data_IF_174262829320
#
_entry.id   IF_174262829320
#
_cell.length_a   1.000
_cell.length_b   1.000
_cell.length_c   1.000
_cell.angle_alpha   90.00
_cell.angle_beta   90.00
_cell.angle_gamma   90.00
#
_symmetry.space_group_name_H-M   'P 1'
#
loop_
_entity.id
_entity.type
_entity.pdbx_description
1 polymer ?
#
# COMPACT_ATOMS: atom_id res chain seq x y z
N UNK A 1 -21.52 -5.89 -2.10
CA UNK A 1 -20.61 -6.86 -2.74
C UNK A 1 -19.36 -7.61 -1.40
N UNK A 2 -19.63 -7.21 -0.40
CA UNK A 2 -18.50 -6.90 0.57
C UNK A 2 -18.80 -8.21 2.11
N UNK A 3 -20.18 -8.69 1.48
CA UNK A 3 -20.58 -10.17 2.18
C UNK A 3 -19.42 -11.52 2.02
N UNK A 4 -19.14 -11.17 0.37
CA UNK A 4 -17.82 -12.25 -0.23
C UNK A 4 -16.62 -12.41 0.49
N UNK A 5 -16.15 -11.79 1.45
CA UNK A 5 -15.09 -11.72 2.10
C UNK A 5 -14.87 -11.78 3.60
N UNK A 6 -16.16 -12.09 4.14
CA UNK A 6 -16.17 -12.94 5.24
C UNK A 6 -17.25 -14.02 5.22
N UNK A 7 -16.97 -15.14 5.80
CA UNK A 7 -17.71 -16.68 6.35
C UNK A 7 -18.05 -16.74 7.54
N UNK A 8 -19.17 -16.08 8.25
CA UNK A 8 -19.13 -16.54 9.46
C UNK A 8 -18.76 -15.15 10.66
N UNK A 9 -18.34 -14.35 10.26
CA UNK A 9 -17.60 -13.53 10.33
C UNK A 9 -15.88 -13.34 10.40
N UNK A 10 -15.50 -14.56 9.71
CA UNK A 10 -13.79 -14.88 9.60
C UNK A 10 -13.88 -14.56 8.14
N UNK A 11 -12.54 -13.74 8.05
CA UNK A 11 -11.66 -13.57 7.12
C UNK A 11 -11.84 -14.91 6.10
N UNK A 12 -12.41 -14.83 5.30
CA UNK A 12 -11.99 -16.05 3.74
C UNK A 12 -10.62 -16.39 3.03
N UNK A 13 -9.53 -15.10 3.81
CA UNK A 13 -8.10 -15.69 3.96
C UNK A 13 -7.22 -14.88 4.75
N UNK A 14 -6.42 -15.72 4.52
CA UNK A 14 -4.68 -15.89 5.53
C UNK A 14 -4.16 -14.10 5.47
N UNK A 15 -3.83 -12.98 6.74
CA UNK A 15 -3.28 -12.02 6.39
C UNK A 15 -2.26 -12.40 5.36
N UNK A 16 -1.46 -10.73 5.12
CA UNK A 16 -0.50 -11.01 4.13
C UNK A 16 0.76 -10.84 4.92
N UNK A 17 0.77 -10.30 6.61
CA UNK A 17 1.31 -9.63 7.20
C UNK A 17 1.47 -10.81 8.89
N UNK A 18 2.78 -10.88 9.04
CA UNK A 18 2.91 -11.12 10.22
C UNK A 18 2.39 -10.28 11.47
N UNK A 19 1.28 -10.91 12.56
CA UNK A 19 0.74 -10.32 13.70
C UNK A 19 1.96 -10.04 14.76
N UNK A 20 3.55 -9.93 14.42
CA UNK A 20 4.27 -9.28 15.56
C UNK A 20 4.00 -8.16 15.09
N UNK A 21 3.63 -7.15 16.15
CA UNK A 21 3.61 -5.87 16.07
C UNK A 21 4.85 -5.33 16.83
N UNK A 22 6.11 -4.94 16.58
CA UNK A 22 6.73 -4.64 16.98
C UNK A 22 6.87 -3.08 18.27
N UNK A 23 7.57 -3.20 19.25
CA UNK A 23 7.26 -2.66 20.73
C UNK A 23 7.69 -1.08 20.07
N UNK A 24 7.08 -0.12 20.11
CA UNK A 24 6.93 0.85 19.91
C UNK A 24 7.55 1.92 21.41
N UNK A 25 9.10 2.59 20.98
CA UNK A 25 9.96 3.45 21.87
C UNK A 25 8.96 4.37 22.68
N UNK A 26 8.74 4.95 23.50
CA UNK A 26 8.12 5.87 24.20
C UNK A 26 7.92 7.25 23.58
N UNK A 27 8.93 7.31 22.59
CA UNK A 27 8.81 8.37 21.16
C UNK A 27 7.65 8.65 20.24
N UNK A 28 7.91 7.19 19.85
CA UNK A 28 6.97 6.64 19.51
C UNK A 28 5.70 6.55 19.10
N UNK A 29 5.73 6.59 20.94
CA UNK A 29 3.88 6.15 21.87
C UNK A 29 3.65 7.63 21.54
N UNK A 30 4.48 8.49 21.83
CA UNK A 30 3.66 10.09 21.76
C UNK A 30 3.90 10.44 20.52
N UNK A 31 4.61 10.41 19.83
CA UNK A 31 3.87 10.92 18.19
C UNK A 31 2.76 10.24 17.69
N UNK A 32 2.60 8.48 18.03
CA UNK A 32 1.48 8.61 17.43
C UNK A 32 -0.19 8.73 17.80
N UNK A 33 -0.15 9.37 19.10
CA UNK A 33 -1.03 9.58 19.95
C UNK A 33 -1.44 11.03 19.64
N UNK A 34 -1.01 12.09 19.41
CA UNK A 34 -0.55 13.79 19.02
C UNK A 34 -0.70 13.71 17.89
N UNK A 35 -0.25 12.72 17.15
CA UNK A 35 0.00 12.89 15.91
C UNK A 35 -1.29 12.47 14.43
N UNK A 36 -1.74 11.35 15.36
CA UNK A 36 -2.80 10.38 14.54
C UNK A 36 -4.20 11.43 14.36
N UNK A 37 -4.39 12.20 15.04
CA UNK A 37 -5.18 12.83 15.09
C UNK A 37 -5.39 13.95 13.59
N UNK A 38 -4.22 14.19 13.45
CA UNK A 38 -4.00 14.96 12.39
C UNK A 38 -3.84 14.39 11.01
N UNK A 39 -3.33 12.89 10.92
CA UNK A 39 -2.47 12.37 9.39
C UNK A 39 -3.86 11.15 9.65
N UNK A 40 -3.81 10.65 10.92
CA UNK A 40 -4.50 9.35 10.68
C UNK A 40 -6.12 9.37 10.42
N UNK A 41 -6.41 8.16 10.08
CA UNK A 41 -7.74 7.92 9.73
C UNK A 41 -8.55 7.35 10.79
N UNK A 42 -9.27 7.42 11.59
CA UNK A 42 -10.18 6.52 12.27
C UNK A 42 -10.75 5.45 12.30
N UNK A 43 -10.81 4.42 11.73
CA UNK A 43 -12.00 3.77 11.45
C UNK A 43 -13.03 2.88 12.43
N UNK A 44 -12.33 3.01 13.40
CA UNK A 44 -13.12 2.80 14.59
C UNK A 44 -14.59 3.69 14.26
N UNK A 45 -14.84 5.15 14.37
CA UNK A 45 -15.97 5.76 14.29
C UNK A 45 -16.43 6.18 12.70
N UNK A 46 -15.98 5.87 11.82
CA UNK A 46 -16.40 5.67 10.65
C UNK A 46 -16.89 4.58 10.04
N UNK A 47 -18.02 4.74 9.73
CA UNK A 47 -18.05 3.65 8.70
C UNK A 47 -17.83 3.67 6.99
N UNK A 48 -17.45 4.61 6.38
CA UNK A 48 -17.07 4.92 5.35
C UNK A 48 -16.13 5.95 5.14
N UNK A 49 -15.02 5.70 4.43
CA UNK A 49 -13.82 6.75 4.48
C UNK A 49 -14.14 7.29 2.80
N UNK A 50 -13.92 8.71 2.51
CA UNK A 50 -13.94 9.74 1.38
C UNK A 50 -12.78 10.37 1.61
N UNK A 51 -11.75 10.42 0.02
CA UNK A 51 -10.78 11.12 0.27
C UNK A 51 -10.74 12.70 0.26
N UNK A 52 -12.36 13.55 0.11
CA UNK A 52 -12.97 14.88 0.34
C UNK A 52 -12.91 15.26 1.10
N UNK A 53 -13.17 14.18 2.34
CA UNK A 53 -13.28 14.46 4.02
C UNK A 53 -12.18 14.90 4.15
N UNK A 54 -10.67 14.37 3.51
CA UNK A 54 -9.62 14.61 4.45
C UNK A 54 -8.28 15.17 3.58
N UNK A 55 -9.03 15.53 2.32
CA UNK A 55 -8.01 16.27 1.55
C UNK A 55 -8.41 17.39 1.35
N UNK A 56 -7.49 18.53 1.21
CA UNK A 56 -7.86 20.28 1.09
C UNK A 56 -8.29 20.23 -0.22
N UNK A 57 -7.77 19.80 -1.19
CA UNK A 57 -7.52 20.08 -2.63
C UNK A 57 -8.05 18.42 -3.51
N UNK A 58 -8.83 18.11 -4.53
CA UNK A 58 -9.04 17.01 -5.25
C UNK A 58 -8.28 17.61 -6.26
N UNK A 59 -7.65 15.61 -5.90
CA UNK A 59 -6.31 15.49 -6.55
C UNK A 59 -6.51 13.96 -7.08
N UNK A 60 -5.59 13.38 -8.23
CA UNK A 60 -4.87 12.13 -8.63
C UNK A 60 -4.86 11.14 -7.27
N UNK A 61 -5.06 10.23 -6.99
CA UNK A 61 -5.00 10.06 -5.70
C UNK A 61 -3.89 8.08 -5.81
N UNK A 62 -3.19 8.49 -5.05
CA UNK A 62 -2.06 7.28 -5.18
C UNK A 62 -2.32 6.50 -3.77
N UNK A 63 -2.51 5.22 -3.96
CA UNK A 63 -2.24 4.49 -3.03
C UNK A 63 -1.21 3.67 -2.59
N UNK A 64 -0.25 3.63 -1.45
CA UNK A 64 0.91 2.76 -1.35
C UNK A 64 0.33 2.01 -0.11
N UNK A 65 0.73 0.42 -0.40
CA UNK A 65 0.35 -0.67 0.70
C UNK A 65 1.92 -0.81 1.58
N UNK A 66 1.82 -1.08 2.63
CA UNK A 66 2.98 -1.33 2.81
C UNK A 66 3.92 -0.58 3.18
N UNK A 67 3.98 0.72 3.14
CA UNK A 67 4.92 1.59 3.34
C UNK A 67 6.31 1.86 3.57
N UNK A 68 6.25 0.97 4.68
CA UNK A 68 7.36 0.30 6.10
C UNK A 68 8.10 1.85 6.57
N UNK A 69 9.48 2.20 5.86
CA UNK A 69 9.72 3.04 6.39
C UNK A 69 9.83 4.51 5.30
N UNK A 70 8.84 4.46 4.18
CA UNK A 70 7.88 5.32 3.86
C UNK A 70 8.83 6.16 2.85
N UNK A 71 10.38 5.83 2.55
CA UNK A 71 10.93 6.56 1.90
C UNK A 71 10.88 6.97 0.39
N UNK A 72 10.00 6.16 -0.32
CA UNK A 72 9.26 6.32 -1.88
C UNK A 72 8.02 7.03 -1.79
N UNK A 73 7.35 7.44 -0.53
CA UNK A 73 6.17 8.15 -0.61
C UNK A 73 6.56 9.51 -0.08
N UNK A 74 7.20 9.86 0.66
CA UNK A 74 7.76 11.08 1.55
C UNK A 74 8.51 11.70 0.32
N UNK A 75 9.09 11.15 -0.53
CA UNK A 75 10.49 11.67 -2.08
C UNK A 75 9.11 12.14 -2.71
N UNK A 76 7.84 11.31 -3.33
CA UNK A 76 7.00 11.63 -3.79
C UNK A 76 6.67 12.86 -3.89
N UNK A 77 5.69 12.39 -2.73
CA UNK A 77 4.46 13.46 -2.50
C UNK A 77 5.52 14.70 -1.86
N UNK A 78 6.35 14.74 -1.70
CA UNK A 78 7.10 16.48 -1.62
C UNK A 78 7.37 16.56 -2.94
N UNK A 79 8.02 15.82 -4.18
CA UNK A 79 8.08 16.39 -5.72
C UNK A 79 7.12 16.44 -6.38
N UNK A 80 6.18 15.79 -5.74
CA UNK A 80 4.52 15.92 -6.45
C UNK A 80 3.69 16.38 -5.72
N UNK A 81 3.47 17.50 -4.93
CA UNK A 81 2.32 18.14 -4.37
C UNK A 81 0.55 17.71 -4.83
N UNK A 82 1.16 17.85 -6.63
CA UNK A 82 -0.33 17.95 -7.07
C UNK A 82 -1.33 16.61 -6.95
N UNK A 83 -0.72 15.69 -6.33
CA UNK A 83 -1.73 13.96 -5.76
C UNK A 83 -2.00 13.99 -4.50
N UNK A 84 -2.37 13.30 -3.64
CA UNK A 84 -3.06 12.81 -2.35
C UNK A 84 -2.64 11.67 -2.57
N UNK A 85 -2.19 10.95 -1.28
CA UNK A 85 -1.57 9.94 -1.20
C UNK A 85 -2.20 9.10 -0.09
N UNK A 86 -2.93 7.81 -0.28
CA UNK A 86 -3.32 7.31 1.20
C UNK A 86 -2.45 6.07 1.29
N UNK A 87 -2.11 6.05 2.55
CA UNK A 87 -0.74 5.50 3.01
C UNK A 87 -1.14 3.86 4.21
N UNK A 88 -1.34 2.74 3.70
CA UNK A 88 -1.74 2.04 4.48
C UNK A 88 -0.61 1.05 5.18
N UNK A 89 -0.41 0.68 6.26
CA UNK A 89 0.90 -0.03 7.02
C UNK A 89 0.05 -1.24 8.26
N UNK A 90 0.44 -1.29 8.53
CA UNK A 90 -0.26 -2.68 9.47
C UNK A 90 0.77 -2.50 10.80
N UNK A 91 2.27 -2.33 10.89
CA UNK A 91 3.08 -2.02 12.13
C UNK A 91 3.25 -0.91 12.23
N UNK A 92 2.88 -1.11 13.50
CA UNK A 92 2.25 0.27 14.22
C UNK A 92 3.68 1.34 14.49
N UNK A 93 5.08 1.21 14.70
CA UNK A 93 6.24 1.74 14.36
C UNK A 93 6.16 2.50 13.41
N UNK A 94 6.42 1.94 12.28
CA UNK A 94 6.48 2.32 11.39
C UNK A 94 5.53 3.83 10.78
N UNK A 95 3.83 3.70 11.04
CA UNK A 95 3.04 4.49 11.33
C UNK A 95 3.65 5.81 12.23
N UNK A 96 4.04 5.47 13.26
CA UNK A 96 4.50 6.71 13.75
C UNK A 96 5.86 7.24 14.08
N UNK A 97 6.47 6.24 13.11
CA UNK A 97 7.56 7.35 12.21
C UNK A 97 7.52 8.12 10.59
N UNK A 98 6.22 7.28 10.34
CA UNK A 98 5.39 8.40 9.28
C UNK A 98 5.07 9.76 9.89
N UNK A 99 3.74 9.47 10.64
CA UNK A 99 3.92 10.59 11.43
C UNK A 99 4.75 11.66 11.70
N UNK A 100 5.62 11.47 12.23
CA UNK A 100 6.78 12.42 12.79
C UNK A 100 7.08 12.89 11.88
N UNK A 101 7.50 11.90 10.69
CA UNK A 101 8.06 12.90 9.44
C UNK A 101 6.91 13.65 8.47
N UNK A 102 5.91 13.41 8.72
CA UNK A 102 4.82 14.02 8.13
C UNK A 102 4.90 15.48 8.78
N UNK A 103 4.70 15.76 10.26
CA UNK A 103 4.90 16.73 10.64
C UNK A 103 5.99 17.84 10.63
N UNK A 104 7.44 17.26 10.70
CA UNK A 104 8.57 17.59 10.53
C UNK A 104 8.73 18.36 8.78
N UNK A 105 8.38 17.87 7.85
CA UNK A 105 8.09 18.06 6.62
C UNK A 105 7.06 19.42 5.97
N UNK A 106 6.05 19.05 6.97
CA UNK A 106 4.75 20.05 6.63
C UNK A 106 3.88 19.38 4.97
N UNK A 107 4.25 18.14 5.22
CA UNK A 107 3.22 17.61 4.50
C UNK A 107 2.03 17.29 5.03
N UNK A 108 0.74 17.62 3.84
CA UNK A 108 -0.36 17.81 3.85
C UNK A 108 -1.11 17.27 3.21
N UNK A 109 -0.31 16.46 1.80
CA UNK A 109 -1.31 15.82 0.73
C UNK A 109 -0.93 13.92 1.32
N UNK A 110 -1.16 13.68 2.41
CA UNK A 110 -0.24 12.31 2.77
C UNK A 110 -1.75 12.32 3.77
N UNK A 111 -2.80 11.04 3.58
CA UNK A 111 -3.60 10.21 4.93
C UNK A 111 -2.84 9.06 4.89
N UNK A 112 -3.04 8.81 6.56
CA UNK A 112 -2.28 7.15 6.86
C UNK A 112 -3.38 6.39 7.38
N UNK A 113 -3.18 4.80 7.30
CA UNK A 113 -4.60 4.15 7.48
C UNK A 113 -3.67 2.78 8.26
N UNK A 114 -3.94 2.96 9.41
CA UNK A 114 -2.76 1.28 10.35
C UNK A 114 -4.13 0.69 10.03
N UNK A 115 -4.33 0.03 9.09
CA UNK A 115 -5.20 -1.81 8.98
C UNK A 115 -4.47 -1.89 7.80
N UNK A 116 -4.96 -3.46 7.71
CA UNK A 116 -5.09 -4.10 6.51
C UNK A 116 -5.80 -3.52 5.54
N UNK A 117 -4.79 -3.45 4.33
CA UNK A 117 -5.23 -2.64 3.10
C UNK A 117 -6.43 -3.42 1.88
N UNK A 118 -6.06 -4.40 2.43
CA UNK A 118 -7.57 -5.34 1.49
C UNK A 118 -8.70 -5.17 2.56
N UNK A 119 -8.72 -4.78 3.60
CA UNK A 119 -9.86 -4.96 4.79
C UNK A 119 -10.77 -3.09 4.47
N UNK A 120 -9.04 -2.27 4.54
CA UNK A 120 -9.62 -0.93 4.60
C UNK A 120 -10.51 -0.46 3.30
N UNK A 121 -9.73 -1.26 2.16
CA UNK A 121 -10.77 -1.12 0.21
C UNK A 121 -12.14 -1.70 0.70
N UNK A 122 -12.16 -3.09 1.32
CA UNK A 122 -13.95 -3.71 1.04
C UNK A 122 -14.38 -2.98 1.96
N UNK A 123 -14.13 -2.89 2.91
CA UNK A 123 -15.16 -2.37 4.29
C UNK A 123 -15.57 -0.52 4.47
N UNK A 124 -14.24 -0.03 4.31
CA UNK A 124 -14.33 1.31 4.44
C UNK A 124 -14.66 2.48 3.60
N UNK A 125 -13.71 2.05 2.06
CA UNK A 125 -12.95 3.02 1.58
C UNK A 125 -14.13 3.47 0.54
N UNK A 126 -14.94 4.55 -0.28
CA UNK A 126 -15.88 5.11 -0.66
C UNK A 126 -15.14 4.23 -2.70
N UNK A 127 -15.46 3.68 -3.26
CA UNK A 127 -15.02 3.69 -4.35
C UNK A 127 -14.39 4.92 -5.06
N UNK A 128 -13.36 4.83 -5.67
CA UNK A 128 -12.95 6.34 -5.51
C UNK A 128 -11.99 6.23 -6.73
N UNK A 129 -11.61 6.30 -8.01
CA UNK A 129 -11.24 5.90 -8.81
C UNK A 129 -9.26 6.00 -8.53
N UNK A 130 -8.48 5.26 -8.89
CA UNK A 130 -7.02 5.39 -7.97
C UNK A 130 -6.54 5.62 -9.27
N UNK A 131 -5.63 6.42 -9.27
CA UNK A 131 -4.27 7.00 -10.15
C UNK A 131 -3.18 5.79 -10.24
N UNK A 132 -2.74 5.74 -8.79
CA UNK A 132 -1.62 4.19 -9.12
C UNK A 132 -1.61 3.83 -7.81
N UNK A 133 -1.52 2.37 -7.82
CA UNK A 133 -0.99 1.52 -6.73
C UNK A 133 0.18 0.70 -6.53
N UNK A 134 0.58 0.99 -5.33
CA UNK A 134 2.01 0.80 -5.01
C UNK A 134 1.92 -0.03 -3.69
N UNK A 135 2.70 -1.29 -4.15
CA UNK A 135 2.90 -2.71 -3.28
C UNK A 135 4.78 -3.10 -3.56
N UNK A 136 5.63 -2.30 -2.73
CA UNK A 136 6.58 -2.64 -2.90
C UNK A 136 7.33 -3.52 -1.46
N UNK A 137 8.11 -4.96 -2.13
CA UNK A 137 9.01 -5.48 -1.29
C UNK A 137 7.52 -6.59 -0.22
N UNK A 138 6.65 -6.44 -0.60
CA UNK A 138 5.69 -7.27 0.17
C UNK A 138 6.17 -8.83 0.61
N UNK A 139 5.78 -9.26 1.22
CA UNK A 139 6.19 -10.72 2.09
C UNK A 139 5.64 -11.64 1.49
N UNK A 140 7.40 -12.26 0.98
CA UNK A 140 6.64 -12.89 -0.38
C UNK A 140 6.58 -15.17 0.22
N UNK A 141 6.41 -14.77 1.89
CA UNK A 141 5.59 -16.09 1.63
C UNK A 141 5.84 -17.35 1.63
N UNK A 142 7.45 -17.80 1.57
CA UNK A 142 7.94 -19.08 0.52
C UNK A 142 7.25 -20.23 0.77
N UNK A 143 6.85 -20.32 2.41
CA UNK A 143 6.18 -21.79 2.71
C UNK A 143 5.01 -21.84 2.59
N UNK A 144 4.07 -20.63 2.09
CA UNK A 144 2.49 -20.38 2.54
C UNK A 144 2.42 -19.43 1.14
N UNK A 145 2.21 -19.50 0.03
CA UNK A 145 2.01 -18.71 -1.19
C UNK A 145 0.27 -17.91 -0.77
N UNK A 146 -0.33 -19.15 -0.25
CA UNK A 146 -1.47 -18.16 0.26
C UNK A 146 -1.86 -17.42 0.58
N UNK A 147 -0.69 -16.91 1.42
CA UNK A 147 -0.42 -15.61 2.28
C UNK A 147 0.07 -14.20 1.14
N UNK A 148 1.22 -14.71 0.28
CA UNK A 148 0.83 -13.35 -0.82
C UNK A 148 0.05 -11.97 -0.81
N UNK A 149 0.93 -10.89 -0.97
CA UNK A 149 -0.62 -10.13 -0.89
C UNK A 149 -1.01 -9.58 -2.31
N UNK A 150 -0.17 -9.67 -3.55
CA UNK A 150 -0.45 -9.46 -4.97
C UNK A 150 -0.65 -11.27 -5.30
N UNK A 151 -2.63 -11.76 -5.63
CA UNK A 151 -3.13 -12.41 -5.73
C UNK A 151 -4.42 -12.24 -6.50
N UNK A 152 -5.27 -12.87 -7.01
CA UNK A 152 -6.32 -12.84 -7.78
C UNK A 152 -7.63 -12.31 -6.74
N UNK A 153 -7.32 -12.55 -5.49
CA UNK A 153 -8.30 -12.03 -4.41
C UNK A 153 -8.35 -10.27 -4.20
N UNK A 154 -6.90 -10.04 -4.02
CA UNK A 154 -6.61 -8.27 -4.18
C UNK A 154 -6.78 -7.68 -5.09
N UNK A 155 -6.86 -7.97 -6.66
CA UNK A 155 -7.31 -7.44 -7.86
C UNK A 155 -8.56 -8.01 -7.63
N UNK A 156 -9.07 -8.59 -7.51
CA UNK A 156 -10.69 -8.56 -7.43
C UNK A 156 -11.07 -7.25 -6.00
N UNK A 157 -10.77 -7.22 -5.33
CA UNK A 157 -10.88 -6.07 -4.09
C UNK A 157 -10.77 -4.56 -4.61
N UNK A 158 -9.05 -4.83 -5.63
CA UNK A 158 -9.00 -3.14 -6.18
C UNK A 158 -10.03 -3.07 -7.11
N UNK A 159 -10.70 -3.80 -8.16
CA UNK A 159 -11.88 -3.57 -9.17
C UNK A 159 -12.77 -2.12 -9.17
N UNK A 160 -13.27 -1.87 -7.32
CA UNK A 160 -14.31 -0.57 -7.63
C UNK A 160 -13.41 0.10 -7.84
N UNK A 161 -12.19 0.76 -7.66
CA UNK A 161 -10.74 0.89 -7.49
C UNK A 161 -10.06 1.93 -9.14
N UNK A 162 -10.65 1.10 -9.81
CA UNK A 162 -10.09 1.20 -10.78
C UNK A 162 -10.52 1.93 -12.17
N UNK A 163 -9.91 2.58 -12.58
CA UNK A 163 -10.30 3.35 -14.25
C UNK A 163 -9.22 2.96 -15.18
N UNK A 164 -9.44 3.08 -16.78
CA UNK A 164 -8.71 2.65 -17.43
C UNK A 164 -7.60 4.07 -17.27
N UNK A 165 -5.92 3.23 -17.01
CA UNK A 165 -4.68 4.11 -16.77
C UNK A 165 -4.58 4.14 -15.60
N UNK A 166 -5.02 3.24 -15.03
CA UNK A 166 -4.74 3.54 -12.85
C UNK A 166 -3.42 2.33 -13.59
N UNK A 167 -2.34 2.70 -12.58
CA UNK A 167 -0.53 2.15 -12.85
C UNK A 167 -0.83 1.06 -11.58
N UNK A 168 -0.11 0.31 -11.77
CA UNK A 168 -0.09 -0.77 -10.62
C UNK A 168 1.60 -0.90 -10.78
N UNK A 169 2.08 -0.53 -9.88
CA UNK A 169 3.75 -0.59 -9.31
C UNK A 169 3.75 -1.65 -7.96
N UNK A 170 4.99 -2.47 -8.29
CA UNK A 170 5.14 -3.23 -7.23
C UNK A 170 7.03 -3.73 -7.40
N UNK A 171 7.77 -4.24 -6.37
CA UNK A 171 8.95 -4.96 -6.54
C UNK A 171 9.03 -5.85 -4.92
N UNK A 172 9.97 -6.35 -5.74
CA UNK A 172 10.51 -7.91 -5.49
C UNK A 172 11.77 -8.36 -5.56
N UNK A 173 12.20 -8.90 -4.49
CA UNK A 173 13.85 -9.42 -4.24
C UNK A 173 13.26 -10.95 -4.47
N UNK A 174 12.31 -11.33 -4.45
CA UNK A 174 11.80 -13.02 -5.26
C UNK A 174 11.59 -13.39 -6.13
N UNK A 175 12.28 -14.22 -6.93
CA UNK A 175 11.99 -14.72 -8.29
C UNK A 175 10.75 -15.31 -9.12
N UNK A 176 10.62 -16.23 -7.76
CA UNK A 176 9.04 -17.24 -7.76
C UNK A 176 8.00 -16.24 -7.38
N UNK A 177 8.20 -15.03 -6.32
CA UNK A 177 7.09 -14.02 -6.17
C UNK A 177 6.67 -13.35 -7.64
N UNK A 178 7.81 -12.63 -8.03
CA UNK A 178 7.66 -11.90 -9.32
C UNK A 178 7.09 -12.81 -10.80
N UNK A 179 7.50 -14.05 -11.04
CA UNK A 179 6.77 -14.56 -11.81
C UNK A 179 4.96 -14.94 -11.39
N UNK A 180 4.98 -15.24 -10.31
CA UNK A 180 3.44 -15.75 -9.57
C UNK A 180 2.63 -14.26 -10.12
N UNK A 181 3.31 -12.84 -9.39
CA UNK A 181 2.58 -11.45 -9.85
C UNK A 181 2.38 -11.51 -11.28
N UNK A 182 3.58 -11.77 -12.09
CA UNK A 182 3.20 -11.54 -13.86
C UNK A 182 2.36 -12.54 -14.30
N UNK A 183 1.83 -13.90 -13.64
CA UNK A 183 0.93 -14.49 -14.21
C UNK A 183 -0.36 -14.07 -13.38
N UNK A 184 -0.29 -14.01 -11.87
CA UNK A 184 -1.74 -13.23 -11.56
C UNK A 184 -2.49 -12.03 -12.28
N UNK A 185 -1.71 -10.92 -13.18
CA UNK A 185 -1.85 -10.06 -13.82
C UNK A 185 -1.98 -10.85 -15.50
N UNK A 186 -1.44 -11.23 -16.06
CA UNK A 186 -2.01 -11.74 -17.13
C UNK A 186 -3.69 -12.46 -17.17
N UNK A 187 -3.64 -13.16 -16.00
CA UNK A 187 -4.75 -14.07 -16.32
C UNK A 187 -5.95 -13.37 -16.17
N UNK A 188 -5.80 -12.28 -15.58
CA UNK A 188 -7.25 -11.44 -15.50
C UNK A 188 -7.24 -11.00 -16.66
N UNK A 189 -6.60 -10.69 -17.77
CA UNK A 189 -7.17 -10.20 -18.99
C UNK A 189 -7.16 -8.22 -18.90
N UNK A 190 -6.76 -7.84 -18.19
CA UNK A 190 -6.76 -6.62 -17.86
C UNK A 190 -6.03 -5.74 -17.98
N UNK A 191 -5.25 -6.62 -17.22
CA UNK A 191 -3.32 -5.12 -17.15
C UNK A 191 -2.40 -5.87 -18.05
N UNK A 192 -2.09 -4.60 -18.59
CA UNK A 192 -0.85 -5.21 -19.46
C UNK A 192 0.43 -4.18 -18.94
N UNK A 193 1.15 -5.24 -19.58
CA UNK A 193 2.47 -4.54 -18.66
C UNK A 193 3.46 -3.64 -19.11
N UNK A 194 3.56 -2.79 -18.46
CA UNK A 194 4.49 -1.34 -18.96
C UNK A 194 5.78 -1.65 -19.06
N UNK A 195 6.41 -2.55 -18.29
CA UNK A 195 7.99 -3.00 -18.47
C UNK A 195 8.34 -3.40 -17.16
N UNK A 196 9.37 -3.64 -16.88
CA UNK A 196 10.49 -4.06 -15.61
C UNK A 196 11.40 -3.26 -14.88
N UNK A 197 11.46 -2.15 -15.89
CA UNK A 197 12.79 -1.24 -14.97
C UNK A 197 11.95 -0.23 -13.71
N UNK A 198 12.86 -0.39 -12.68
CA UNK A 198 12.59 0.34 -11.69
C UNK A 198 12.44 1.69 -12.15
N UNK A 199 10.96 2.64 -11.46
CA UNK A 199 10.57 4.18 -11.90
C UNK A 199 11.41 5.18 -11.21
N UNK A 200 11.82 6.02 -12.01
CA UNK A 200 13.31 6.83 -11.35
C UNK A 200 12.34 7.72 -10.10
N UNK A 201 11.63 7.80 -9.72
CA UNK A 201 11.23 7.99 -8.60
C UNK A 201 10.97 6.82 -7.68
N UNK A 202 10.96 5.94 -8.09
CA UNK A 202 10.87 5.05 -6.67
C UNK A 202 12.53 5.03 -6.05
N UNK A 203 12.34 5.62 -4.59
CA UNK A 203 13.67 5.39 -3.60
C UNK A 203 13.70 3.80 -3.36
N UNK A 204 15.37 3.71 -3.22
CA UNK A 204 15.46 2.38 -2.61
C UNK A 204 15.27 2.35 -1.51
N UNK A 205 14.62 1.21 -1.06
CA UNK A 205 14.11 0.92 0.64
C UNK A 205 15.33 0.38 1.26
N UNK A 206 15.22 0.44 2.72
CA UNK A 206 16.50 -0.46 3.27
C UNK A 206 16.57 -2.23 3.12
N UNK A 207 15.92 -2.34 2.69
CA UNK A 207 15.90 -4.18 2.28
C UNK A 207 16.24 -4.29 1.02
N UNK A 208 15.60 -3.71 -0.12
CA UNK A 208 16.72 -2.92 -1.15
C UNK A 208 18.32 -2.98 -1.15
N UNK A 209 18.48 -2.04 -0.49
CA UNK A 209 19.69 -1.54 -0.47
C UNK A 209 20.60 -2.79 0.60
N UNK A 210 20.16 -3.98 1.28
CA UNK A 210 20.40 -4.90 1.75
C UNK A 210 20.69 -6.21 0.63
N UNK A 211 19.42 -6.07 0.19
CA UNK A 211 19.26 -7.42 -1.20
C UNK A 211 20.75 -6.92 -2.44
N UNK A 212 20.66 -5.63 -2.34
CA UNK A 212 21.37 -5.42 -3.73
C UNK A 212 23.29 -5.79 -3.02
N UNK A 213 23.41 -5.62 -1.63
CA UNK A 213 24.82 -5.99 -0.84
C UNK A 213 24.93 -7.44 -1.10
N UNK A 214 23.97 -7.96 -0.77
CA UNK A 214 23.62 -9.81 -1.21
C UNK A 214 23.75 -10.04 -2.53
N UNK A 215 24.03 -9.60 -3.27
CA UNK A 215 24.01 -10.06 -5.08
C UNK A 215 22.05 -10.36 -5.04
N UNK A 216 21.44 -9.89 -4.58
CA UNK A 216 19.72 -9.92 -4.92
C UNK A 216 19.59 -8.90 -6.12
N UNK A 217 18.86 -9.79 -7.03
CA UNK A 217 18.04 -9.48 -8.37
C UNK A 217 16.64 -8.96 -7.65
N UNK A 218 16.71 -7.49 -8.31
CA UNK A 218 15.39 -6.65 -7.84
C UNK A 218 14.87 -7.05 -8.75
N UNK A 219 13.47 -7.36 -8.93
CA UNK A 219 12.01 -7.28 -9.67
C UNK A 219 10.84 -6.43 -9.87
N UNK A 220 11.22 -5.27 -10.23
CA UNK A 220 10.81 -4.11 -10.76
C UNK A 220 9.48 -4.40 -11.47
N UNK A 221 8.33 -4.32 -11.57
CA UNK A 221 7.30 -4.66 -12.21
C UNK A 221 5.74 -3.64 -12.46
N UNK A 222 5.71 -3.15 -13.41
CA UNK A 222 4.65 -2.40 -13.75
C UNK A 222 3.33 -2.76 -14.63
N UNK A 223 2.15 -2.39 -14.48
CA UNK A 223 0.66 -2.76 -15.09
C UNK A 223 0.02 -1.71 -15.40
N UNK A 224 -0.78 -1.44 -16.47
CA UNK A 224 -1.91 -0.24 -16.79
C UNK A 224 -2.77 -1.36 -17.03
N UNK A 225 -3.83 -0.95 -16.28
CA UNK A 225 -5.56 -1.05 -16.30
C UNK A 225 -6.31 -0.78 -17.32
N UNK A 226 -6.69 -1.94 -18.15
CA UNK A 226 -7.74 -1.52 -19.34
C UNK A 226 -8.89 -2.67 -19.24
N UNK A 227 -9.90 -1.67 -18.51
CA UNK A 227 -10.97 -2.93 -18.51
C UNK A 227 -11.95 -3.28 -19.79
#
# INVERSE_FOLDING_TARGET
MVSSLKRNGQLRWKPSYLRRQGQMTKAQKRYYRELWPKFGIDLNYLSTFSPNDYFRIEAPLILEIGFGKAETLLHRATAQPQYNYIACEVHKPSVAALLKQLQERDIKNIVVVHKDALLFLADHFVPTPLKEIWVFFPNPWPKDHSRRFIRPLSLEIFTPFLSAGTTFYCATDVEDYAFAIKETMKNTEKWTPLGTDRPSWRQPSKYEKKGITNNCRIFDLSFVYSP
#
